data_IF_471882972620
#
_entry.id   IF_471882972620
#
_cell.length_a   1.000
_cell.length_b   1.000
_cell.length_c   1.000
_cell.angle_alpha   90.00
_cell.angle_beta   90.00
_cell.angle_gamma   90.00
#
_symmetry.space_group_name_H-M   'P 1'
#
loop_
_entity.id
_entity.type
_entity.pdbx_description
1 polymer ?
#
# COMPACT_ATOMS: atom_id res chain seq x y z
N UNK A 1 25.04 -31.37 -21.16
CA UNK A 1 24.25 -31.49 -19.81
C UNK A 1 24.96 -31.21 -18.53
N UNK A 2 23.68 -30.61 -18.28
CA UNK A 2 22.37 -30.45 -18.37
C UNK A 2 22.02 -28.72 -17.98
N UNK A 3 21.39 -28.09 -18.47
CA UNK A 3 21.04 -26.82 -18.16
C UNK A 3 19.53 -27.40 -17.64
N UNK A 4 19.74 -26.70 -16.11
CA UNK A 4 18.63 -26.56 -15.27
C UNK A 4 17.46 -25.51 -15.84
N UNK A 5 16.32 -26.38 -16.50
CA UNK A 5 15.09 -25.82 -17.13
C UNK A 5 14.77 -24.68 -15.49
N UNK A 6 14.81 -23.56 -16.00
CA UNK A 6 14.13 -22.34 -14.88
C UNK A 6 12.44 -23.09 -15.12
N UNK A 7 11.62 -23.53 -14.34
CA UNK A 7 10.35 -23.50 -14.38
C UNK A 7 9.76 -22.23 -14.33
N UNK A 8 8.76 -22.19 -15.28
CA UNK A 8 8.05 -20.89 -15.34
C UNK A 8 7.39 -21.32 -13.88
N UNK A 9 7.25 -20.46 -12.71
CA UNK A 9 6.53 -20.50 -11.97
C UNK A 9 5.31 -19.52 -12.36
N UNK A 10 3.79 -20.49 -12.61
CA UNK A 10 2.52 -19.58 -12.55
C UNK A 10 2.47 -18.47 -11.54
N UNK A 11 1.95 -17.48 -12.35
CA UNK A 11 0.99 -16.36 -11.11
C UNK A 11 0.42 -16.97 -10.24
N UNK A 12 -0.49 -18.62 -10.45
CA UNK A 12 -1.00 -19.35 -9.44
C UNK A 12 -0.07 -19.44 -8.40
N UNK A 13 1.15 -20.08 -8.70
CA UNK A 13 1.88 -20.60 -7.81
C UNK A 13 2.33 -19.69 -6.05
N UNK A 14 2.51 -18.50 -6.66
CA UNK A 14 2.39 -17.41 -5.90
C UNK A 14 1.28 -16.95 -4.54
N UNK A 15 0.13 -16.95 -4.88
CA UNK A 15 -0.85 -17.03 -3.96
C UNK A 15 -0.74 -18.00 -2.97
N UNK A 16 -0.28 -19.17 -3.24
CA UNK A 16 0.38 -20.24 -2.08
C UNK A 16 1.10 -19.51 -1.16
N UNK A 17 2.41 -18.84 -1.70
CA UNK A 17 3.61 -18.65 -0.74
C UNK A 17 3.13 -17.62 0.37
N UNK A 18 1.87 -16.57 0.08
CA UNK A 18 1.46 -15.80 1.46
C UNK A 18 0.45 -16.14 2.38
N UNK A 19 -0.14 -17.19 1.41
CA UNK A 19 -0.95 -18.04 2.29
C UNK A 19 -0.34 -19.16 3.07
N UNK A 20 0.94 -19.72 2.19
CA UNK A 20 1.58 -20.57 2.90
C UNK A 20 2.66 -19.95 3.60
N UNK A 21 3.15 -18.40 3.47
CA UNK A 21 4.00 -17.90 5.33
C UNK A 21 3.01 -18.13 6.72
N UNK A 22 1.51 -17.88 6.35
CA UNK A 22 0.62 -17.48 7.20
C UNK A 22 0.15 -18.90 7.89
N UNK A 23 -0.40 -19.77 7.08
CA UNK A 23 -0.46 -21.65 7.22
C UNK A 23 0.67 -22.01 7.86
N UNK A 24 2.33 -21.62 8.02
CA UNK A 24 3.29 -22.00 8.47
C UNK A 24 3.24 -20.91 9.56
N UNK A 25 3.22 -19.67 9.84
CA UNK A 25 3.30 -19.25 10.56
C UNK A 25 2.53 -19.40 11.94
N UNK A 26 1.34 -19.51 11.77
CA UNK A 26 0.50 -20.10 12.52
C UNK A 26 0.43 -20.94 13.28
N UNK A 27 0.75 -22.17 13.02
CA UNK A 27 1.18 -23.34 14.17
C UNK A 27 2.28 -23.12 14.77
N UNK A 28 3.78 -22.59 14.20
CA UNK A 28 4.83 -22.21 14.79
C UNK A 28 4.68 -21.40 15.50
N UNK A 29 3.72 -20.18 15.72
CA UNK A 29 3.64 -19.35 16.72
C UNK A 29 3.02 -20.25 18.01
N UNK A 30 1.91 -20.57 17.39
CA UNK A 30 0.90 -21.38 18.42
C UNK A 30 2.04 -22.97 19.39
N UNK A 31 2.71 -23.29 18.75
CA UNK A 31 3.48 -24.22 19.41
C UNK A 31 4.72 -23.48 19.90
N UNK A 32 5.27 -22.36 19.81
CA UNK A 32 5.74 -21.95 20.96
C UNK A 32 5.42 -20.87 21.80
N UNK A 33 3.90 -20.39 21.44
CA UNK A 33 3.13 -19.88 22.60
C UNK A 33 3.29 -21.42 23.80
N UNK A 34 2.59 -22.19 23.30
CA UNK A 34 1.77 -23.20 24.11
C UNK A 34 2.86 -23.70 25.00
N UNK A 35 4.36 -24.11 24.01
CA UNK A 35 5.72 -24.29 25.01
C UNK A 35 6.03 -23.76 26.19
N UNK A 36 6.11 -22.10 26.05
CA UNK A 36 6.29 -21.34 26.83
C UNK A 36 5.16 -21.13 28.15
N UNK A 37 3.73 -21.20 27.40
CA UNK A 37 3.03 -20.73 28.64
C UNK A 37 2.86 -22.49 29.54
N UNK A 38 3.31 -23.39 29.28
CA UNK A 38 2.92 -24.80 29.98
C UNK A 38 4.14 -24.75 30.62
N UNK A 39 4.97 -23.39 31.45
CA UNK A 39 6.45 -23.40 31.79
C UNK A 39 5.80 -22.65 33.23
N UNK A 40 5.84 -23.21 34.64
CA UNK A 40 5.38 -22.54 35.56
C UNK A 40 6.15 -21.13 35.72
N UNK A 41 7.23 -21.03 35.85
CA UNK A 41 7.87 -20.16 36.03
C UNK A 41 7.62 -18.96 35.16
N UNK A 42 7.77 -19.17 33.69
CA UNK A 42 7.16 -18.12 32.69
C UNK A 42 6.37 -17.59 33.01
N UNK A 43 5.21 -18.47 33.10
CA UNK A 43 3.45 -18.15 33.70
C UNK A 43 3.66 -16.87 34.61
N UNK A 44 4.34 -17.53 35.70
CA UNK A 44 5.05 -16.58 37.27
C UNK A 44 5.12 -15.00 36.20
N UNK A 45 6.17 -14.76 35.58
CA UNK A 45 6.99 -14.10 34.81
C UNK A 45 5.41 -13.45 34.13
N UNK A 46 4.82 -14.05 33.29
CA UNK A 46 3.94 -13.67 32.17
C UNK A 46 3.02 -12.81 33.07
N UNK A 47 2.15 -12.98 34.59
CA UNK A 47 1.20 -12.38 35.21
C UNK A 47 2.25 -11.18 35.93
N UNK A 48 3.46 -11.17 36.33
CA UNK A 48 3.76 -10.20 37.67
C UNK A 48 3.86 -9.19 36.30
N UNK A 49 4.58 -9.42 35.06
CA UNK A 49 4.29 -8.39 34.03
C UNK A 49 3.39 -7.67 33.58
N UNK A 50 2.40 -8.93 33.15
CA UNK A 50 1.07 -8.03 32.90
C UNK A 50 0.40 -7.57 34.01
N UNK A 51 0.41 -7.39 35.00
CA UNK A 51 -0.22 -7.02 36.41
C UNK A 51 1.19 -5.48 36.11
N UNK A 52 1.87 -5.29 35.95
CA UNK A 52 2.99 -4.32 35.89
C UNK A 52 2.45 -3.47 34.80
N UNK A 53 2.05 -3.69 33.49
CA UNK A 53 2.25 -3.21 32.57
C UNK A 53 0.44 -2.75 31.91
N UNK A 54 -0.35 -3.71 32.73
CA UNK A 54 -1.78 -3.69 32.41
C UNK A 54 -2.94 -3.88 33.20
N UNK A 55 -2.54 -3.73 34.56
CA UNK A 55 -2.96 -4.00 35.65
C UNK A 55 -3.82 -4.75 36.21
N UNK A 56 -3.28 -6.38 35.95
CA UNK A 56 -4.34 -7.50 35.67
C UNK A 56 -3.55 -8.28 35.55
N UNK A 57 -3.67 -9.38 35.81
CA UNK A 57 -3.06 -10.51 35.60
C UNK A 57 -3.01 -11.00 34.27
N UNK A 58 -2.32 -11.59 33.14
CA UNK A 58 -2.05 -11.72 32.01
C UNK A 58 -3.50 -13.08 31.74
N UNK A 59 -3.75 -14.25 32.55
CA UNK A 59 -4.44 -15.01 32.35
C UNK A 59 -6.39 -14.44 33.13
N UNK A 60 -6.33 -13.36 33.47
CA UNK A 60 -7.40 -12.60 33.83
C UNK A 60 -7.96 -11.78 32.94
N UNK A 61 -6.52 -11.21 32.22
CA UNK A 61 -7.52 -10.00 31.10
C UNK A 61 -7.96 -11.16 29.75
N UNK A 62 -7.61 -12.02 29.58
CA UNK A 62 -7.34 -13.32 28.91
C UNK A 62 -9.08 -13.56 29.50
N UNK A 63 -9.60 -14.05 30.28
CA UNK A 63 -10.84 -14.12 30.93
C UNK A 63 -11.88 -13.63 30.83
N UNK A 64 -11.40 -11.97 31.49
CA UNK A 64 -12.35 -11.13 31.45
C UNK A 64 -13.02 -10.71 30.17
N UNK A 65 -11.95 -10.50 29.23
CA UNK A 65 -12.21 -9.78 27.90
C UNK A 65 -12.81 -11.26 26.82
N UNK A 66 -12.85 -12.37 27.41
CA UNK A 66 -13.28 -13.42 26.43
C UNK A 66 -12.31 -13.91 25.34
N UNK A 67 -10.79 -13.29 25.56
CA UNK A 67 -10.12 -13.54 24.49
C UNK A 67 -9.98 -14.93 24.18
N UNK A 68 -9.50 -15.38 23.16
CA UNK A 68 -8.97 -16.97 22.94
C UNK A 68 -7.53 -16.26 21.91
N UNK A 69 -6.81 -17.37 22.75
CA UNK A 69 -5.47 -17.23 21.37
C UNK A 69 -5.59 -17.16 19.90
N UNK A 70 -6.48 -18.11 19.47
CA UNK A 70 -6.78 -18.32 18.57
C UNK A 70 -8.26 -18.46 18.13
N UNK A 71 -8.32 -17.35 16.80
CA UNK A 71 -9.41 -17.31 16.30
C UNK A 71 -10.24 -18.33 15.49
N UNK A 72 -9.17 -18.59 14.46
CA UNK A 72 -9.91 -19.32 13.84
C UNK A 72 -8.18 -20.67 13.45
N UNK A 73 -8.61 -21.10 12.88
CA UNK A 73 -7.50 -22.47 12.03
C UNK A 73 -6.23 -21.18 11.40
N UNK A 74 -6.56 -20.40 11.01
CA UNK A 74 -5.67 -19.27 9.95
C UNK A 74 -5.83 -18.36 10.78
N UNK A 75 -5.99 -17.88 11.71
CA UNK A 75 -5.88 -16.25 12.51
C UNK A 75 -5.42 -16.57 14.34
N UNK A 76 -4.79 -15.38 14.71
CA UNK A 76 -4.77 -15.57 15.84
C UNK A 76 -4.86 -13.61 16.60
N UNK A 77 -5.02 -13.95 17.71
CA UNK A 77 -6.13 -12.39 18.39
C UNK A 77 -4.73 -11.52 18.56
N UNK A 78 -4.68 -10.79 17.61
CA UNK A 78 -3.55 -9.24 17.27
C UNK A 78 -3.55 -8.99 19.07
N UNK A 79 -4.40 -8.80 19.88
CA UNK A 79 -4.51 -8.17 21.07
C UNK A 79 -3.88 -9.42 22.09
N UNK A 80 -3.68 -10.33 21.97
CA UNK A 80 -2.95 -11.26 22.44
C UNK A 80 -1.45 -11.48 22.42
N UNK A 81 -1.11 -11.46 20.48
CA UNK A 81 -0.07 -11.27 20.37
C UNK A 81 0.84 -9.69 20.53
N UNK A 82 0.25 -8.93 20.68
CA UNK A 82 0.67 -7.77 21.45
C UNK A 82 0.89 -7.72 23.07
N UNK A 83 0.18 -8.59 23.49
CA UNK A 83 0.75 -8.36 25.12
C UNK A 83 1.77 -9.62 25.12
N UNK A 84 1.38 -10.61 24.43
CA UNK A 84 2.97 -11.32 24.57
C UNK A 84 3.47 -11.19 23.91
N UNK A 85 4.09 -10.66 22.65
CA UNK A 85 5.68 -9.86 22.47
C UNK A 85 6.10 -9.00 23.59
N UNK A 86 5.09 -8.12 24.09
CA UNK A 86 5.70 -6.81 24.94
C UNK A 86 6.16 -7.68 26.41
N UNK A 87 5.38 -8.80 26.85
CA UNK A 87 5.67 -9.67 28.06
C UNK A 87 7.33 -10.18 27.83
N UNK A 88 7.39 -11.08 26.56
CA UNK A 88 8.70 -11.34 26.08
C UNK A 88 9.37 -10.73 25.87
N UNK A 89 9.48 -9.82 25.56
CA UNK A 89 10.15 -8.95 25.44
C UNK A 89 10.76 -8.24 26.67
N UNK A 90 10.05 -8.21 27.82
CA UNK A 90 10.63 -7.52 28.97
C UNK A 90 10.81 -8.28 30.22
N UNK A 91 10.85 -9.87 29.67
CA UNK A 91 11.60 -11.06 30.18
C UNK A 91 12.72 -10.92 29.75
N UNK A 92 13.13 -11.11 28.51
CA UNK A 92 14.30 -11.05 27.79
C UNK A 92 15.42 -9.85 28.28
N UNK A 93 14.74 -8.67 28.33
CA UNK A 93 15.42 -7.41 28.84
C UNK A 93 16.19 -7.58 30.21
N UNK A 94 15.06 -7.90 31.06
CA UNK A 94 15.22 -8.15 32.46
C UNK A 94 16.18 -9.10 32.26
N UNK A 95 16.46 -10.08 31.47
CA UNK A 95 17.49 -11.61 31.97
C UNK A 95 16.88 -12.45 32.59
N UNK A 96 15.66 -12.75 33.16
CA UNK A 96 15.09 -13.66 34.21
C UNK A 96 15.32 -15.23 33.60
N UNK A 97 15.48 -15.70 34.44
CA UNK A 97 16.09 -17.27 34.88
C UNK A 97 15.17 -18.15 33.74
N UNK A 98 15.28 -18.76 33.14
CA UNK A 98 14.42 -20.00 32.74
C UNK A 98 14.89 -21.19 32.40
N UNK A 99 14.85 -21.93 32.16
CA UNK A 99 15.12 -23.45 31.47
C UNK A 99 15.46 -23.23 30.13
N UNK A 100 16.87 -23.61 29.68
CA UNK A 100 17.34 -23.93 28.52
C UNK A 100 16.66 -24.45 27.48
N UNK A 101 15.73 -25.58 27.94
CA UNK A 101 14.66 -25.69 26.48
C UNK A 101 13.64 -25.48 26.10
N UNK A 102 13.38 -24.24 26.77
CA UNK A 102 12.22 -22.95 26.28
C UNK A 102 13.31 -21.40 25.75
N UNK A 103 14.33 -21.53 25.91
CA UNK A 103 15.21 -20.46 25.87
C UNK A 103 15.26 -20.34 24.06
N UNK A 104 15.12 -20.82 23.59
CA UNK A 104 15.19 -20.94 21.85
C UNK A 104 13.73 -20.36 21.31
N UNK A 105 12.36 -20.48 22.33
CA UNK A 105 10.81 -20.37 21.93
C UNK A 105 11.10 -18.79 23.02
N UNK A 106 11.40 -18.66 23.62
CA UNK A 106 11.21 -17.11 24.10
C UNK A 106 11.88 -16.10 23.21
N UNK A 107 13.36 -16.15 22.88
CA UNK A 107 13.75 -15.54 21.76
C UNK A 107 13.27 -15.29 20.10
N UNK A 108 12.68 -16.87 19.55
CA UNK A 108 12.36 -16.90 17.99
C UNK A 108 10.55 -16.34 17.59
N UNK A 109 9.77 -16.67 19.64
CA UNK A 109 8.53 -16.32 19.25
C UNK A 109 8.54 -14.75 18.87
N UNK A 110 9.25 -13.79 19.82
CA UNK A 110 8.69 -12.15 18.97
C UNK A 110 9.25 -11.75 17.62
N UNK A 111 10.21 -12.83 17.46
CA UNK A 111 10.59 -12.36 15.65
C UNK A 111 9.54 -13.12 14.78
N UNK A 112 9.09 -14.18 15.28
CA UNK A 112 7.43 -14.79 14.48
C UNK A 112 6.42 -13.96 14.32
N UNK A 113 6.20 -13.50 16.03
CA UNK A 113 4.89 -12.26 15.88
C UNK A 113 5.50 -11.00 14.89
N UNK A 114 6.29 -10.43 14.98
CA UNK A 114 6.83 -10.16 14.12
C UNK A 114 6.58 -9.98 12.68
N UNK A 115 7.16 -10.99 12.78
CA UNK A 115 6.59 -11.40 10.85
C UNK A 115 5.50 -11.76 10.32
N UNK A 116 4.58 -12.56 11.16
CA UNK A 116 3.07 -12.47 11.26
C UNK A 116 2.33 -11.07 11.34
N UNK A 117 2.38 -10.40 11.88
CA UNK A 117 1.86 -9.04 12.03
C UNK A 117 2.36 -8.20 10.90
N UNK A 118 3.83 -8.03 10.47
CA UNK A 118 3.87 -7.26 9.12
C UNK A 118 3.02 -7.84 7.62
N UNK A 119 3.19 -9.16 8.06
CA UNK A 119 2.21 -9.93 6.87
C UNK A 119 0.83 -9.60 7.02
N UNK A 120 0.12 -9.17 8.13
CA UNK A 120 -1.33 -8.73 8.36
C UNK A 120 -1.40 -7.30 8.21
N UNK A 121 -0.53 -6.35 7.42
CA UNK A 121 -0.65 -5.10 7.52
C UNK A 121 -0.35 -4.08 8.85
N UNK A 122 0.27 -4.98 10.15
CA UNK A 122 0.34 -4.00 10.99
C UNK A 122 1.57 -4.29 11.10
N UNK A 123 1.83 -2.89 12.51
CA UNK A 123 3.39 -2.71 12.58
C UNK A 123 3.16 -2.61 14.26
N UNK A 124 4.46 -2.46 14.70
CA UNK A 124 4.57 -2.11 16.15
C UNK A 124 5.19 -0.89 16.69
N UNK A 125 4.59 0.15 17.06
CA UNK A 125 5.54 1.44 17.70
C UNK A 125 5.58 1.61 19.13
N UNK A 126 7.04 1.94 19.03
CA UNK A 126 7.07 2.09 20.53
C UNK A 126 5.87 3.81 21.05
N UNK A 127 5.54 3.49 22.22
CA UNK A 127 4.57 4.41 22.84
C UNK A 127 4.68 3.86 24.39
N UNK A 128 4.44 4.98 25.52
CA UNK A 128 4.41 4.83 26.75
C UNK A 128 3.10 4.61 27.26
N UNK A 129 2.54 3.64 28.35
CA UNK A 129 1.85 3.32 29.02
C UNK A 129 1.33 4.94 30.19
N UNK A 130 0.08 4.45 30.82
CA UNK A 130 -0.13 5.69 31.39
C UNK A 130 0.85 6.10 32.78
N UNK A 131 1.39 5.00 32.80
CA UNK A 131 2.50 5.18 34.06
C UNK A 131 3.81 5.67 33.38
N UNK A 132 3.86 6.23 32.53
CA UNK A 132 5.26 6.20 31.41
C UNK A 132 6.05 4.50 31.47
N UNK A 133 5.62 3.68 31.14
CA UNK A 133 6.33 2.44 30.92
C UNK A 133 6.41 2.61 29.88
N UNK A 134 7.86 2.18 28.62
CA UNK A 134 7.76 1.93 27.20
C UNK A 134 7.15 0.38 26.60
N UNK A 135 5.94 0.65 25.42
CA UNK A 135 5.10 -0.35 25.44
C UNK A 135 5.02 -0.33 23.97
N UNK A 136 5.17 -1.78 22.83
CA UNK A 136 5.01 -1.58 21.61
C UNK A 136 3.76 -1.97 21.37
N UNK A 137 3.19 -1.17 20.64
CA UNK A 137 1.13 -0.88 20.29
C UNK A 137 1.72 -0.95 19.27
N UNK A 138 0.50 -1.93 18.67
CA UNK A 138 0.35 -2.45 17.23
C UNK A 138 -0.78 -1.17 16.52
N UNK A 139 -0.15 -0.87 15.60
CA UNK A 139 -1.14 -0.14 14.70
C UNK A 139 -1.37 -0.49 13.06
N UNK A 140 -2.01 -0.29 13.25
CA UNK A 140 -2.37 -0.34 11.41
C UNK A 140 -0.76 0.14 10.51
N UNK A 141 -0.46 -0.08 10.06
CA UNK A 141 -0.24 0.75 9.10
C UNK A 141 -0.31 1.47 8.23
N UNK A 142 -0.21 2.61 7.36
CA UNK A 142 -0.95 3.90 7.41
C UNK A 142 -1.87 3.27 5.97
N UNK A 143 -1.14 2.11 5.53
CA UNK A 143 -1.04 1.56 4.10
C UNK A 143 -2.52 0.79 4.18
N UNK A 144 -2.87 0.24 5.53
CA UNK A 144 -4.46 -0.55 6.08
C UNK A 144 -5.32 0.24 6.28
N UNK A 145 -4.96 1.16 6.82
CA UNK A 145 -6.03 2.46 6.86
C UNK A 145 -6.95 3.08 5.81
N UNK A 146 -5.82 3.24 4.78
CA UNK A 146 -6.00 4.14 3.17
C UNK A 146 -6.88 2.28 2.92
N UNK A 147 -5.96 1.46 2.85
CA UNK A 147 -6.55 -0.16 1.98
C UNK A 147 -8.14 -0.62 2.51
N UNK A 148 -8.40 -0.41 3.96
CA UNK A 148 -10.12 -0.55 4.50
C UNK A 148 -10.62 0.42 3.88
N UNK A 149 -10.41 1.88 4.11
CA UNK A 149 -11.12 2.86 3.29
C UNK A 149 -11.58 2.77 2.23
N UNK A 150 -9.99 1.92 1.36
CA UNK A 150 -10.75 1.68 -0.25
C UNK A 150 -11.29 0.49 0.14
N UNK A 151 -11.69 -0.78 0.42
CA UNK A 151 -12.20 -1.69 0.56
C UNK A 151 -13.83 -1.90 1.11
N UNK A 152 -14.18 -0.83 1.88
CA UNK A 152 -15.38 -0.41 2.55
C UNK A 152 -16.24 0.28 1.60
N UNK A 153 -15.27 1.18 0.42
CA UNK A 153 -15.55 1.80 -0.75
C UNK A 153 -15.84 0.79 -1.79
N UNK A 154 -15.12 0.60 -2.30
CA UNK A 154 -15.32 -0.64 -3.52
C UNK A 154 -15.33 -1.42 -3.09
N UNK A 155 -16.49 -2.79 -3.10
CA UNK A 155 -16.51 -3.85 -3.28
C UNK A 155 -15.83 -4.46 -4.10
N UNK A 156 -15.10 -4.48 -4.62
CA UNK A 156 -14.65 -4.96 -6.32
C UNK A 156 -13.09 -5.37 -5.19
N UNK A 157 -13.16 -6.83 -5.53
CA UNK A 157 -11.71 -7.67 -4.74
C UNK A 157 -10.90 -7.56 -5.86
N UNK A 158 -11.21 -7.08 -7.07
CA UNK A 158 -10.16 -6.86 -8.12
C UNK A 158 -9.09 -6.13 -7.76
N UNK A 159 -9.55 -5.03 -7.47
CA UNK A 159 -8.83 -3.71 -7.42
C UNK A 159 -8.32 -4.01 -5.86
N UNK A 160 -8.86 -4.72 -4.90
CA UNK A 160 -8.06 -4.90 -3.32
C UNK A 160 -7.21 -5.92 -3.65
N UNK A 161 -7.48 -6.74 -4.11
CA UNK A 161 -5.88 -8.05 -4.66
C UNK A 161 -5.09 -7.25 -5.61
N UNK A 162 -5.40 -6.04 -6.56
CA UNK A 162 -3.96 -5.60 -6.86
C UNK A 162 -2.92 -4.65 -6.50
N UNK A 163 -3.69 -3.90 -5.26
CA UNK A 163 -3.04 -2.69 -4.38
C UNK A 163 -2.63 -3.65 -3.27
N UNK A 164 -3.12 -5.14 -2.95
CA UNK A 164 -2.33 -5.50 -1.37
C UNK A 164 -1.23 -6.72 -2.65
N UNK A 165 -1.38 -6.31 -3.72
CA UNK A 165 -0.11 -7.61 -4.08
C UNK A 165 0.82 -6.21 -4.78
N UNK A 166 0.62 -5.29 -5.02
CA UNK A 166 1.76 -4.26 -5.16
C UNK A 166 2.45 -3.59 -4.37
N UNK A 167 1.91 -3.81 -3.55
CA UNK A 167 2.33 -3.56 -1.75
C UNK A 167 2.96 -4.53 -0.64
N UNK A 168 2.48 -5.53 -1.09
CA UNK A 168 3.34 -7.26 -1.03
C UNK A 168 4.72 -7.20 -1.74
N UNK A 169 5.02 -6.39 -2.86
CA UNK A 169 6.35 -6.55 -3.57
C UNK A 169 7.52 -6.09 -2.94
N UNK A 170 8.53 -6.32 -2.94
CA UNK A 170 9.57 -6.73 -2.45
C UNK A 170 10.20 -5.60 -3.34
N UNK A 171 11.12 -4.54 -2.79
CA UNK A 171 11.81 -3.17 -3.41
C UNK A 171 12.66 -3.38 -5.33
N UNK A 172 12.94 -4.54 -4.87
CA UNK A 172 13.64 -5.10 -5.97
C UNK A 172 12.54 -5.89 -7.17
N UNK A 173 11.68 -6.05 -6.65
CA UNK A 173 10.72 -6.75 -7.82
C UNK A 173 9.83 -5.55 -8.80
N UNK A 174 10.92 -4.36 -8.98
CA UNK A 174 10.26 -3.74 -10.19
C UNK A 174 9.49 -3.88 -11.40
N UNK A 175 9.60 -5.13 -12.04
CA UNK A 175 9.38 -5.74 -13.48
C UNK A 175 8.09 -5.51 -12.62
N UNK A 176 7.59 -6.54 -11.65
CA UNK A 176 6.18 -7.02 -10.85
C UNK A 176 5.16 -5.75 -10.51
N UNK A 177 5.85 -4.75 -10.05
CA UNK A 177 5.36 -3.63 -9.36
C UNK A 177 4.92 -2.55 -10.64
N UNK A 178 5.64 -2.58 -11.96
CA UNK A 178 5.54 -1.82 -13.27
C UNK A 178 4.08 -2.70 -13.89
N UNK A 179 3.90 -4.11 -13.69
CA UNK A 179 3.24 -4.53 -13.89
C UNK A 179 1.77 -4.59 -13.38
N UNK A 180 1.97 -4.46 -11.79
CA UNK A 180 0.55 -4.43 -11.25
C UNK A 180 0.22 -3.07 -11.08
N UNK A 181 0.76 -2.36 -11.59
CA UNK A 181 0.73 -0.95 -11.94
C UNK A 181 0.21 -0.36 -13.01
N UNK A 182 -0.05 -1.04 -14.11
CA UNK A 182 -0.15 -0.74 -15.79
C UNK A 182 -2.04 -1.48 -15.46
N UNK A 183 -1.86 -2.63 -14.59
CA UNK A 183 -3.64 -2.87 -14.63
C UNK A 183 -4.64 -1.93 -13.90
N UNK A 184 -3.82 -0.65 -13.37
CA UNK A 184 -4.42 0.43 -12.76
C UNK A 184 -4.96 1.53 -13.83
N UNK A 185 -4.30 1.40 -15.05
CA UNK A 185 -4.27 2.25 -15.71
C UNK A 185 -5.79 3.12 -16.18
N UNK A 186 -6.45 2.33 -16.64
CA UNK A 186 -7.85 2.12 -16.94
C UNK A 186 -8.69 3.50 -15.86
N UNK A 187 -8.37 2.91 -14.18
CA UNK A 187 -8.94 3.88 -13.63
C UNK A 187 -7.97 4.97 -13.45
N UNK A 188 -6.98 5.11 -13.38
CA UNK A 188 -6.30 6.30 -13.36
C UNK A 188 -6.45 7.35 -14.50
N UNK A 189 -6.60 6.53 -15.85
CA UNK A 189 -7.29 7.49 -16.36
C UNK A 189 -8.81 8.04 -16.67
N UNK A 190 -9.35 7.42 -16.26
CA UNK A 190 -11.03 7.59 -16.00
C UNK A 190 -10.92 8.94 -14.67
N UNK A 191 -10.16 8.86 -14.20
CA UNK A 191 -9.56 10.09 -12.98
C UNK A 191 -9.39 11.19 -13.01
N UNK A 192 -8.87 11.40 -14.79
CA UNK A 192 -8.37 12.52 -14.83
C UNK A 192 -8.99 13.63 -14.40
N UNK A 193 -10.45 13.59 -14.60
CA UNK A 193 -10.96 14.84 -14.78
C UNK A 193 -10.87 15.52 -13.23
N UNK A 194 -11.49 14.47 -12.55
CA UNK A 194 -11.20 14.36 -10.97
C UNK A 194 -9.42 15.68 -10.53
N UNK A 195 -8.62 14.63 -10.62
CA UNK A 195 -7.50 15.26 -10.78
C UNK A 195 -7.26 16.95 -10.95
N UNK A 196 -7.37 17.46 -12.27
CA UNK A 196 -7.46 18.52 -12.95
C UNK A 196 -8.47 19.36 -12.12
N UNK A 197 -9.72 18.96 -11.72
CA UNK A 197 -10.86 19.74 -10.58
C UNK A 197 -10.24 20.28 -9.30
N UNK A 198 -9.33 19.39 -8.63
CA UNK A 198 -9.05 19.08 -7.49
C UNK A 198 -7.72 19.80 -7.25
N UNK A 199 -6.79 19.39 -8.16
CA UNK A 199 -5.65 19.59 -7.83
C UNK A 199 -4.73 20.75 -9.20
N UNK A 200 -5.73 21.04 -10.12
CA UNK A 200 -4.89 21.95 -11.12
C UNK A 200 -4.47 21.15 -12.56
N UNK A 201 -4.47 22.04 -13.53
CA UNK A 201 -3.84 21.44 -14.64
C UNK A 201 -2.58 21.47 -14.61
N UNK A 202 -1.76 21.92 -14.04
CA UNK A 202 -0.29 21.77 -14.27
C UNK A 202 0.17 20.70 -13.27
N UNK A 203 -0.55 20.47 -12.42
CA UNK A 203 -0.28 19.02 -11.84
C UNK A 203 -0.59 18.15 -12.43
N UNK A 204 -1.81 17.83 -12.39
CA UNK A 204 -2.41 17.11 -13.78
C UNK A 204 -1.41 16.65 -14.78
N UNK A 205 -0.70 17.52 -15.24
CA UNK A 205 -0.23 17.37 -16.34
C UNK A 205 0.97 16.87 -16.09
N UNK A 206 2.08 17.21 -15.19
CA UNK A 206 3.03 16.73 -14.73
C UNK A 206 2.73 15.08 -14.38
N UNK A 207 1.97 15.03 -13.71
CA UNK A 207 1.65 13.52 -12.71
C UNK A 207 1.03 12.43 -14.00
N UNK A 208 0.19 12.68 -14.77
CA UNK A 208 -0.25 12.36 -16.25
C UNK A 208 1.25 11.92 -17.14
N UNK A 209 2.39 12.95 -17.27
CA UNK A 209 3.33 12.81 -17.91
C UNK A 209 4.02 11.78 -17.44
N UNK A 210 4.14 11.28 -16.18
CA UNK A 210 4.88 10.15 -15.75
C UNK A 210 4.10 9.08 -15.94
N UNK A 211 2.55 8.82 -15.90
CA UNK A 211 1.91 7.86 -15.68
C UNK A 211 2.35 7.13 -17.27
N UNK A 212 1.94 8.23 -18.39
CA UNK A 212 2.31 8.15 -19.66
C UNK A 212 4.03 7.65 -19.83
N UNK A 213 4.92 8.00 -19.26
CA UNK A 213 6.21 7.51 -19.22
C UNK A 213 6.11 5.94 -18.45
N UNK A 214 5.63 5.62 -17.60
CA UNK A 214 5.42 3.94 -16.84
C UNK A 214 4.49 3.66 -17.77
N UNK A 215 3.64 3.88 -18.72
CA UNK A 215 2.97 2.83 -19.30
C UNK A 215 3.89 2.15 -20.70
N UNK A 216 4.64 3.39 -21.63
CA UNK A 216 5.25 2.93 -22.16
C UNK A 216 6.27 1.57 -22.37
N UNK A 217 6.44 2.11 -21.13
CA UNK A 217 8.00 1.01 -20.26
C UNK A 217 7.67 -0.49 -20.55
N UNK A 218 8.35 -1.36 -21.63
CA UNK A 218 7.73 -2.67 -22.01
C UNK A 218 8.62 -3.51 -20.42
N UNK A 219 7.39 -3.90 -19.56
CA UNK A 219 8.10 -4.70 -18.50
C UNK A 219 8.82 -5.59 -18.57
N UNK A 220 8.80 -6.86 -19.72
CA UNK A 220 9.88 -7.24 -20.01
C UNK A 220 11.06 -7.05 -20.52
N UNK A 221 11.11 -6.24 -21.32
CA UNK A 221 12.28 -5.25 -21.91
C UNK A 221 13.07 -3.88 -21.45
N UNK A 222 12.91 -4.15 -19.93
CA UNK A 222 13.43 -2.61 -19.36
C UNK A 222 15.26 -2.68 -19.33
N UNK A 223 15.03 -1.29 -19.51
CA UNK A 223 16.80 -0.96 -20.21
C UNK A 223 17.15 -0.48 -18.08
N UNK A 224 19.24 -0.14 -18.31
CA UNK A 224 19.23 -0.17 -17.05
C UNK A 224 18.58 1.31 -16.90
N UNK A 225 18.43 1.96 -17.47
CA UNK A 225 17.70 3.68 -17.59
C UNK A 225 16.39 3.73 -17.39
N UNK A 226 15.63 2.32 -17.83
CA UNK A 226 14.30 2.74 -17.58
C UNK A 226 14.02 1.47 -16.09
N UNK A 227 15.19 0.96 -15.56
CA UNK A 227 14.71 0.18 -14.26
C UNK A 227 15.34 1.41 -13.34
N UNK A 228 16.03 2.53 -13.30
CA UNK A 228 16.39 3.48 -12.62
C UNK A 228 15.25 4.41 -12.34
N UNK A 229 14.78 4.95 -13.65
CA UNK A 229 13.38 6.26 -13.51
C UNK A 229 12.23 4.94 -12.96
N UNK A 230 11.91 3.62 -13.21
CA UNK A 230 10.76 3.42 -12.38
C UNK A 230 10.83 3.16 -10.88
N UNK A 231 11.85 2.80 -10.17
CA UNK A 231 12.51 2.60 -9.15
C UNK A 231 12.20 4.03 -8.49
N UNK A 232 12.64 4.73 -9.18
CA UNK A 232 12.47 6.41 -8.47
C UNK A 232 11.00 6.72 -8.35
N UNK A 233 10.60 6.39 -9.18
CA UNK A 233 9.10 7.67 -9.55
C UNK A 233 8.01 6.98 -9.27
N UNK A 234 8.12 5.04 -9.55
CA UNK A 234 6.55 4.37 -9.38
C UNK A 234 6.10 4.38 -7.72
N UNK A 235 6.71 3.82 -7.13
CA UNK A 235 5.75 4.16 -5.94
C UNK A 235 5.24 5.62 -5.58
N UNK A 236 5.92 6.39 -6.07
CA UNK A 236 5.46 7.71 -5.20
C UNK A 236 4.12 7.89 -6.76
N UNK A 237 3.82 7.50 -7.80
CA UNK A 237 2.92 7.57 -9.09
C UNK A 237 1.66 6.61 -8.56
N UNK A 238 2.28 5.39 -7.94
CA UNK A 238 1.23 4.63 -7.43
C UNK A 238 0.36 5.19 -6.42
N UNK A 239 0.92 6.18 -5.19
CA UNK A 239 0.15 6.31 -4.06
C UNK A 239 -0.58 7.43 -4.67
N UNK A 240 -0.09 8.47 -5.51
CA UNK A 240 -0.57 9.00 -6.14
C UNK A 240 -2.25 8.72 -7.00
N UNK A 241 -1.66 7.66 -7.44
CA UNK A 241 -2.87 7.13 -8.19
C UNK A 241 -4.19 6.46 -7.18
N UNK A 242 -3.36 6.12 -6.03
CA UNK A 242 -4.16 5.34 -4.76
C UNK A 242 -5.62 6.40 -4.23
N UNK A 243 -4.98 7.79 -4.06
CA UNK A 243 -5.91 9.00 -3.96
C UNK A 243 -6.63 9.21 -4.98
N UNK A 244 -5.87 9.38 -6.06
CA UNK A 244 -7.28 9.76 -7.38
C UNK A 244 -8.70 8.54 -7.48
N UNK A 245 -8.17 7.09 -7.10
CA UNK A 245 -9.51 6.59 -7.45
C UNK A 245 -10.37 6.18 -5.98
N UNK A 246 -9.46 6.68 -4.74
CA UNK A 246 -10.38 7.23 -3.87
C UNK A 246 -11.21 8.28 -4.06
N UNK A 247 -10.68 9.30 -4.77
CA UNK A 247 -11.48 10.56 -4.98
C UNK A 247 -12.61 10.38 -6.12
N UNK A 248 -12.47 9.93 -6.75
CA UNK A 248 -13.39 8.75 -7.85
C UNK A 248 -14.06 8.50 -7.29
N UNK A 249 -14.22 7.85 -6.39
CA UNK A 249 -15.08 6.42 -5.65
C UNK A 249 -16.28 7.48 -4.67
N UNK A 250 -15.24 8.70 -4.04
CA UNK A 250 -16.01 9.32 -2.88
C UNK A 250 -17.50 10.09 -4.01
N UNK A 251 -16.70 11.06 -5.08
CA UNK A 251 -17.23 11.39 -6.22
C UNK A 251 -18.45 10.52 -6.99
N UNK A 252 -18.20 9.45 -7.22
CA UNK A 252 -19.73 8.73 -7.76
C UNK A 252 -20.73 8.48 -6.59
N UNK A 253 -19.94 8.05 -5.20
CA UNK A 253 -21.45 7.57 -4.00
C UNK A 253 -22.03 9.21 -3.72
N UNK A 254 -21.49 10.45 -3.45
CA UNK A 254 -21.76 11.34 -3.48
C UNK A 254 -22.67 11.71 -4.84
N UNK A 255 -22.47 11.16 -5.77
CA UNK A 255 -23.26 12.16 -6.89
C UNK A 255 -23.12 13.06 -7.61
N UNK A 256 -21.85 13.54 -7.34
CA UNK A 256 -20.99 14.80 -7.93
C UNK A 256 -20.27 14.36 -9.15
N UNK A 257 -20.05 12.86 -9.09
CA UNK A 257 -19.14 12.62 -10.73
C UNK A 257 -19.36 13.22 -12.35
N UNK A 258 -20.85 13.32 -12.13
CA UNK A 258 -21.00 13.65 -13.22
C UNK A 258 -21.10 15.03 -13.73
N UNK A 259 -21.49 15.75 -12.11
CA UNK A 259 -21.27 17.22 -12.79
C UNK A 259 -19.56 17.71 -13.02
N UNK A 260 -18.80 16.64 -12.29
CA UNK A 260 -17.24 17.01 -12.31
C UNK A 260 -16.86 17.09 -13.78
N UNK A 261 -17.11 15.52 -14.36
CA UNK A 261 -16.90 15.25 -15.95
C UNK A 261 -17.89 16.43 -16.74
N UNK A 262 -19.15 16.86 -16.87
CA UNK A 262 -19.30 17.99 -17.94
C UNK A 262 -18.64 18.53 -17.33
N UNK A 263 -18.78 19.30 -16.40
CA UNK A 263 -17.77 20.47 -15.99
C UNK A 263 -16.28 20.25 -16.86
N UNK A 264 -15.65 19.83 -16.72
CA UNK A 264 -14.16 19.07 -17.55
C UNK A 264 -14.65 19.04 -18.84
N UNK A 265 -15.66 18.65 -19.42
CA UNK A 265 -15.88 18.52 -20.60
C UNK A 265 -15.62 19.95 -21.27
N UNK A 266 -16.79 21.04 -20.74
CA UNK A 266 -17.15 21.85 -21.11
C UNK A 266 -15.45 23.07 -21.02
N UNK A 267 -14.97 22.49 -19.89
CA UNK A 267 -13.57 23.43 -20.10
C UNK A 267 -13.17 23.12 -21.00
N UNK A 268 -12.73 21.93 -21.49
CA UNK A 268 -11.61 21.17 -22.94
C UNK A 268 -12.07 21.59 -23.91
N UNK A 269 -13.74 21.68 -24.11
CA UNK A 269 -14.52 22.44 -25.75
C UNK A 269 -14.25 23.39 -25.67
N UNK A 270 -13.97 24.58 -24.30
CA UNK A 270 -13.80 25.92 -24.37
C UNK A 270 -12.18 26.23 -24.95
N UNK A 271 -11.45 25.32 -24.46
CA UNK A 271 -9.74 25.98 -24.68
C UNK A 271 -9.89 25.06 -26.02
N UNK A 272 -10.11 24.28 -27.06
CA UNK A 272 -10.39 24.41 -28.26
C UNK A 272 -10.62 25.04 -29.34
N UNK A 273 -12.14 25.31 -28.93
CA UNK A 273 -12.75 26.89 -29.66
C UNK A 273 -11.66 27.97 -29.55
N UNK A 274 -11.26 28.25 -28.02
CA UNK A 274 -10.03 29.14 -28.18
C UNK A 274 -9.03 29.35 -28.81
N UNK A 275 -8.82 27.90 -28.96
CA UNK A 275 -7.15 27.56 -30.35
C UNK A 275 -7.76 27.84 -31.20
N UNK A 276 -8.46 27.01 -31.96
CA UNK A 276 -9.05 27.17 -33.22
C UNK A 276 -9.57 28.82 -33.72
N UNK A 277 -9.85 29.71 -32.86
CA UNK A 277 -9.83 31.43 -32.70
C UNK A 277 -8.91 31.88 -33.01
N UNK A 278 -7.65 31.35 -32.32
CA UNK A 278 -6.24 32.22 -32.51
C UNK A 278 -5.77 31.32 -33.44
N UNK A 279 -5.76 30.28 -33.75
CA UNK A 279 -5.13 29.81 -35.46
C UNK A 279 -5.72 30.30 -36.60
N UNK A 280 -7.03 30.54 -36.23
CA UNK A 280 -8.10 30.95 -37.53
C UNK A 280 -7.47 32.84 -37.24
N UNK A 281 -7.50 33.74 -36.66
CA UNK A 281 -6.89 35.07 -36.27
C UNK A 281 -5.02 34.71 -36.76
N UNK A 282 -4.52 33.88 -36.31
CA UNK A 282 -3.19 34.10 -37.15
C UNK A 282 -3.07 33.96 -38.39
N UNK A 283 -3.79 32.74 -38.85
CA UNK A 283 -4.41 32.49 -40.79
C UNK A 283 -4.67 33.93 -41.41
N UNK A 284 -5.46 34.62 -40.43
CA UNK A 284 -6.19 35.84 -41.11
C UNK A 284 -4.89 37.31 -40.98
N UNK A 285 -4.07 36.78 -40.44
CA UNK A 285 -2.88 38.14 -40.06
C UNK A 285 -1.72 37.80 -41.22
N UNK A 286 -1.64 36.41 -41.42
CA UNK A 286 -0.67 36.20 -42.56
C UNK A 286 -1.09 36.25 -43.92
N UNK A 287 -2.58 36.34 -44.11
CA UNK A 287 -3.47 36.49 -45.26
C UNK A 287 -2.91 38.22 -45.32
N UNK A 288 -3.48 38.94 -44.43
CA UNK A 288 -3.83 40.51 -44.44
C UNK A 288 -2.36 40.70 -44.83
N UNK A 289 -0.80 39.88 -44.28
CA UNK A 289 0.12 41.07 -44.39
C UNK A 289 0.71 40.13 -45.79
N UNK A 290 -0.15 39.08 -46.88
CA UNK A 290 0.41 38.58 -47.95
C UNK A 290 -0.13 39.56 -48.73
N UNK A 291 -1.22 40.14 -48.50
CA UNK A 291 -2.43 41.10 -49.26
C UNK A 291 -1.37 42.72 -49.38
N UNK A 292 -1.09 43.00 -48.54
CA UNK A 292 -0.25 43.98 -47.82
C UNK A 292 1.25 44.12 -49.04
N UNK A 293 1.92 43.13 -48.84
CA UNK A 293 3.07 43.21 -49.80
C UNK A 293 2.66 42.85 -51.33
N UNK A 294 1.84 42.02 -51.58
CA UNK A 294 1.09 42.09 -53.13
C UNK A 294 0.51 43.66 -53.35
N UNK A 295 0.01 44.49 -53.02
CA UNK A 295 -0.54 45.75 -52.91
C UNK A 295 0.93 46.64 -53.29
N UNK A 296 1.98 46.52 -52.14
CA UNK A 296 3.36 47.18 -52.72
C UNK A 296 3.84 46.28 -53.58
N UNK A 297 3.87 45.52 -53.93
CA UNK A 297 4.28 45.16 -55.53
C UNK A 297 3.63 45.46 -56.41
N UNK A 298 2.24 45.70 -56.31
CA UNK A 298 1.31 46.01 -57.60
C UNK A 298 1.71 47.90 -57.87
N UNK A 299 1.66 48.30 -56.62
CA UNK A 299 2.07 50.23 -56.33
C UNK A 299 3.30 50.54 -56.62
N UNK A 300 4.35 49.29 -57.48
CA UNK A 300 5.93 49.54 -57.78
C UNK A 300 5.94 49.57 -59.36
N UNK A 301 4.66 48.57 -59.72
CA UNK A 301 4.82 48.88 -61.25
C UNK A 301 3.78 50.38 -62.06
#
# INVERSE_FOLDING_TARGET
>A
MAAEKRHFQSILDYRPQFENIIDALVPDIQFSYSAIMNNTTIQTYFNMIALEFYGYEYHQILRLNKLEFKLNDRTLNLTILEMVYNILLQIIDRKWRYSEYIAYDMYILPLRIRKYINAMNYRFIETETATQKPVFKLVSQETRVITEEIVDQFQDDRLNNLIGQYRGCAPHEIEQKLILFKNLLAFIYEGKSIVVSKFGEEFSDNYYKDVYALEIIKSDAMTTKDKKFVTKVLDNVFDISMIIILLMADSMKTGVWKKIIEKEKRRVELQITRKAIEDANRRLQAITQKEKELQKLEAKK
#
